data_IF_288221448617
#
_entry.id   IF_288221448617
#
_cell.length_a   1.000
_cell.length_b   1.000
_cell.length_c   1.000
_cell.angle_alpha   90.00
_cell.angle_beta   90.00
_cell.angle_gamma   90.00
#
_symmetry.space_group_name_H-M   'P 1'
#
loop_
_entity.id
_entity.type
_entity.pdbx_description
1 polymer ?
#
# COMPACT_ATOMS: atom_id res chain seq x y z
N UNK A 1 3.16 19.60 8.17
CA UNK A 1 2.21 19.89 6.76
C UNK A 1 1.26 18.71 6.09
N UNK A 2 0.47 19.28 5.68
CA UNK A 2 -0.49 17.80 4.95
C UNK A 2 0.43 17.37 4.09
N UNK A 3 0.39 15.76 4.16
CA UNK A 3 0.22 15.24 2.76
C UNK A 3 -0.63 15.15 2.50
N UNK A 4 -1.16 15.90 0.87
CA UNK A 4 -2.22 16.00 0.20
C UNK A 4 -2.35 14.65 -0.46
N UNK A 5 -3.49 13.93 0.14
CA UNK A 5 -4.18 12.73 -0.78
C UNK A 5 -3.88 13.05 -2.45
N UNK A 6 -3.43 12.58 -3.08
CA UNK A 6 -3.36 11.99 -4.54
C UNK A 6 -4.77 12.22 -4.52
N UNK A 7 -5.82 12.87 -5.16
CA UNK A 7 -7.45 13.10 -5.56
C UNK A 7 -7.59 14.87 -6.39
N UNK A 8 -7.06 15.70 -5.73
CA UNK A 8 -6.92 17.18 -5.48
C UNK A 8 -6.25 17.97 -5.13
N UNK A 9 -5.62 19.28 -5.52
CA UNK A 9 -4.73 20.06 -4.78
C UNK A 9 -5.92 21.22 -4.01
N UNK A 10 -5.68 21.59 -2.95
CA UNK A 10 -6.43 21.56 -2.02
C UNK A 10 -7.93 22.92 -2.40
N UNK A 11 -7.58 23.61 -3.68
CA UNK A 11 -8.20 24.42 -4.45
C UNK A 11 -9.42 23.47 -5.61
N UNK A 12 -9.06 23.10 -5.99
CA UNK A 12 -9.47 22.48 -7.30
C UNK A 12 -10.92 21.41 -6.92
N UNK A 13 -10.71 20.36 -6.24
CA UNK A 13 -11.74 19.45 -5.43
C UNK A 13 -12.78 19.88 -4.53
N UNK A 14 -13.95 19.77 -4.75
CA UNK A 14 -14.59 19.76 -3.44
C UNK A 14 -14.74 18.59 -2.20
N UNK A 15 -13.81 17.85 -2.13
CA UNK A 15 -13.54 17.01 -1.14
C UNK A 15 -12.11 16.43 -1.89
N UNK A 16 -11.01 16.75 -1.06
CA UNK A 16 -9.54 16.54 -0.91
C UNK A 16 -9.18 15.83 0.50
N UNK A 17 -8.09 14.73 0.47
CA UNK A 17 -7.70 14.15 1.33
C UNK A 17 -6.45 14.68 1.72
N UNK A 18 -6.00 14.57 2.99
CA UNK A 18 -4.61 14.82 3.66
C UNK A 18 -4.40 14.52 5.11
N UNK A 19 -3.19 14.05 5.32
CA UNK A 19 -2.83 14.10 6.69
C UNK A 19 -2.70 15.49 7.36
N UNK A 20 -2.81 15.55 8.25
CA UNK A 20 -2.50 16.80 9.27
C UNK A 20 -1.74 16.14 10.50
N UNK A 21 -1.00 16.77 11.06
CA UNK A 21 -0.02 16.67 12.11
C UNK A 21 -0.84 17.25 13.24
N UNK A 22 -1.56 16.10 14.25
CA UNK A 22 -2.18 16.68 15.56
C UNK A 22 -1.51 16.15 17.15
N UNK A 23 -1.21 16.49 17.68
CA UNK A 23 -0.51 15.70 18.72
C UNK A 23 0.89 15.32 18.73
N UNK A 24 1.45 15.78 17.36
CA UNK A 24 2.47 15.19 17.37
C UNK A 24 2.41 13.72 16.38
N UNK A 25 0.92 13.06 16.28
CA UNK A 25 0.83 12.53 14.76
C UNK A 25 0.25 12.80 13.75
N UNK A 26 0.44 12.01 12.29
CA UNK A 26 -0.58 12.28 11.02
C UNK A 26 -2.03 11.52 11.78
N UNK A 27 -2.56 12.79 11.23
CA UNK A 27 -4.15 12.08 10.85
C UNK A 27 -4.46 12.14 9.53
N UNK A 28 -5.61 11.73 9.38
CA UNK A 28 -6.38 11.52 7.89
C UNK A 28 -7.43 12.71 8.11
N UNK A 29 -7.78 13.64 7.43
CA UNK A 29 -8.50 14.86 7.36
C UNK A 29 -9.09 14.68 5.73
N UNK A 30 -10.55 15.17 5.43
CA UNK A 30 -11.01 15.79 4.65
C UNK A 30 -11.26 16.79 4.26
N UNK A 31 -10.93 17.85 2.69
CA UNK A 31 -11.49 19.06 2.68
C UNK A 31 -13.35 19.31 2.43
N UNK A 32 -14.11 20.39 3.29
CA UNK A 32 -15.59 19.87 3.08
C UNK A 32 -15.95 21.60 3.47
N UNK A 33 -16.20 22.49 2.17
CA UNK A 33 -17.09 23.74 2.27
C UNK A 33 -14.76 24.32 2.67
N UNK A 34 -14.40 24.54 2.20
CA UNK A 34 -12.76 25.17 2.93
C UNK A 34 -12.45 24.63 3.70
N UNK A 35 -12.90 23.90 4.59
CA UNK A 35 -12.65 23.21 6.26
C UNK A 35 -12.00 22.09 6.19
N UNK A 36 -10.94 22.09 6.55
CA UNK A 36 -10.31 20.46 6.92
C UNK A 36 -11.33 20.16 8.19
N UNK A 37 -11.39 18.66 8.27
CA UNK A 37 -12.50 17.63 8.87
C UNK A 37 -12.12 16.56 9.21
N UNK A 38 -11.44 16.40 10.46
CA UNK A 38 -11.31 14.76 10.70
C UNK A 38 -11.88 13.70 9.82
N UNK A 39 -11.13 12.64 9.68
CA UNK A 39 -11.97 11.62 9.18
C UNK A 39 -11.55 10.68 10.31
N UNK A 40 -12.84 10.15 10.96
CA UNK A 40 -12.78 9.26 12.28
C UNK A 40 -12.46 8.01 11.58
N UNK A 41 -11.39 7.27 11.93
CA UNK A 41 -11.14 5.74 11.59
C UNK A 41 -11.05 4.91 12.11
N UNK A 42 -11.33 5.55 13.83
CA UNK A 42 -11.42 4.31 14.52
C UNK A 42 -10.40 3.64 15.33
N UNK A 43 -8.91 4.15 14.44
CA UNK A 43 -8.02 3.21 15.36
C UNK A 43 -7.35 4.28 16.36
N UNK A 44 -5.93 3.32 17.14
CA UNK A 44 -5.57 3.84 18.40
C UNK A 44 -5.24 5.56 18.12
N UNK A 45 -5.72 6.40 19.22
CA UNK A 45 -4.82 7.74 19.12
C UNK A 45 -3.54 8.09 18.91
N UNK A 46 -2.84 6.79 19.20
CA UNK A 46 -1.57 7.15 19.35
C UNK A 46 -0.58 6.66 17.56
N UNK A 47 -1.42 6.12 17.27
CA UNK A 47 -1.43 5.30 15.83
C UNK A 47 -1.04 6.82 14.83
N UNK A 48 -0.40 6.91 14.01
CA UNK A 48 -0.02 7.46 12.98
C UNK A 48 -0.91 7.01 11.23
N UNK A 49 -1.30 7.97 10.65
CA UNK A 49 -2.24 7.80 9.77
C UNK A 49 -1.63 8.56 8.29
N UNK A 50 -0.94 7.92 7.21
CA UNK A 50 -0.11 8.94 6.08
C UNK A 50 -1.14 8.39 5.08
N UNK A 51 -0.01 9.11 3.56
CA UNK A 51 -0.29 8.28 2.36
C UNK A 51 -1.61 8.21 2.06
N UNK A 52 -2.35 9.03 2.42
CA UNK A 52 -4.07 8.46 1.89
C UNK A 52 -4.23 8.80 0.22
N UNK A 53 -4.76 7.79 -0.27
CA UNK A 53 -5.35 7.96 -1.65
C UNK A 53 -6.59 7.62 -1.82
N UNK A 54 -7.38 8.39 -2.69
CA UNK A 54 -9.19 7.97 -2.57
C UNK A 54 -9.40 8.17 -4.20
N UNK A 55 -10.39 7.52 -4.26
CA UNK A 55 -11.08 7.40 -5.84
C UNK A 55 -12.73 7.73 -5.29
N UNK A 56 -13.87 7.96 -6.44
CA UNK A 56 -14.96 8.21 -6.64
C UNK A 56 -15.16 7.28 -6.69
N UNK A 57 -16.04 6.11 -6.24
CA UNK A 57 -16.78 4.75 -6.56
C UNK A 57 -18.23 5.43 -6.67
N UNK A 58 -18.99 4.85 -7.80
CA UNK A 58 -20.64 5.28 -7.96
C UNK A 58 -21.18 6.34 -6.28
N UNK A 59 -20.49 7.52 -6.88
CA UNK A 59 -20.62 8.55 -5.91
C UNK A 59 -20.23 8.81 -4.56
N UNK A 60 -19.66 7.49 -4.05
CA UNK A 60 -18.72 7.68 -2.42
C UNK A 60 -17.37 7.42 -3.03
N UNK A 61 -16.77 7.99 -1.54
CA UNK A 61 -15.48 8.50 -1.71
C UNK A 61 -15.03 6.89 -1.42
N UNK A 62 -14.11 6.22 -1.82
CA UNK A 62 -13.30 5.48 -1.43
C UNK A 62 -11.92 6.21 -1.40
N UNK A 63 -11.32 5.31 0.07
CA UNK A 63 -10.05 6.08 0.60
C UNK A 63 -9.10 5.07 1.20
N UNK A 64 -8.06 5.15 0.55
CA UNK A 64 -7.14 4.13 0.81
C UNK A 64 -5.62 4.35 1.90
N UNK A 65 -5.27 3.83 2.73
CA UNK A 65 -3.90 5.14 3.50
C UNK A 65 -3.28 3.88 4.24
N UNK A 66 -1.99 4.36 4.71
CA UNK A 66 -1.18 3.99 5.47
C UNK A 66 -1.16 4.75 7.11
N UNK A 67 -1.60 3.02 7.52
CA UNK A 67 -1.94 3.51 9.18
C UNK A 67 -1.04 2.27 10.43
N UNK A 68 -0.65 2.84 11.59
CA UNK A 68 0.15 2.12 12.62
C UNK A 68 1.47 2.78 13.21
N UNK A 69 2.04 2.03 13.74
CA UNK A 69 3.02 2.69 14.63
C UNK A 69 2.38 2.96 16.20
N UNK A 70 1.41 2.56 16.37
CA UNK A 70 1.07 2.72 17.81
C UNK A 70 1.92 1.72 19.04
N UNK A 71 1.62 2.05 19.83
CA UNK A 71 2.31 1.57 21.36
C UNK A 71 2.16 -0.35 21.24
N UNK A 72 1.34 -0.15 20.91
CA UNK A 72 0.56 -1.74 21.06
C UNK A 72 1.27 -2.51 19.77
N UNK A 73 1.26 -2.03 18.91
CA UNK A 73 1.68 -2.44 17.20
C UNK A 73 2.55 -1.29 16.79
N UNK A 74 4.01 -1.31 16.32
CA UNK A 74 4.51 -0.72 15.82
C UNK A 74 4.59 -1.03 14.34
N UNK A 75 4.01 -1.98 13.84
CA UNK A 75 3.83 -2.13 12.16
C UNK A 75 2.89 -1.20 11.68
N UNK A 76 3.19 -1.25 10.17
CA UNK A 76 2.16 -0.22 9.63
C UNK A 76 1.34 -1.09 8.38
N UNK A 77 0.43 -0.47 8.10
CA UNK A 77 -0.85 -1.74 7.32
C UNK A 77 -1.54 -0.58 5.90
N UNK A 78 -1.45 -1.41 5.54
CA UNK A 78 -2.41 -0.39 4.31
C UNK A 78 -4.11 -0.67 4.59
N UNK A 79 -4.82 0.60 4.90
CA UNK A 79 -6.28 0.27 5.33
C UNK A 79 -7.13 0.93 4.02
N UNK A 80 -8.22 0.56 4.00
CA UNK A 80 -9.21 0.93 3.03
C UNK A 80 -10.71 1.43 3.98
N UNK A 81 -11.19 2.45 2.96
CA UNK A 81 -12.38 2.77 3.93
C UNK A 81 -13.48 3.16 2.34
N UNK A 82 -14.97 2.14 2.26
CA UNK A 82 -15.54 2.45 1.76
C UNK A 82 -16.65 3.41 2.27
N UNK A 83 -16.11 4.99 1.80
CA UNK A 83 -17.40 5.96 2.58
C UNK A 83 -17.09 6.66 3.68
N UNK A 84 -16.88 8.00 3.68
CA UNK A 84 -16.12 8.62 4.86
C UNK A 84 -17.08 8.35 6.10
N UNK A 85 -16.87 8.09 7.15
CA UNK A 85 -17.62 7.82 8.64
C UNK A 85 -18.05 6.18 8.69
N UNK A 86 -17.39 5.52 7.53
CA UNK A 86 -17.05 3.78 7.71
C UNK A 86 -15.64 3.61 8.38
N UNK A 87 -16.09 2.13 9.01
CA UNK A 87 -15.15 1.48 9.67
C UNK A 87 -14.06 1.18 9.04
N UNK A 88 -12.57 1.72 8.72
CA UNK A 88 -11.72 1.50 7.83
C UNK A 88 -11.23 -0.43 7.92
N UNK A 89 -11.10 -1.04 6.88
CA UNK A 89 -10.42 -2.48 6.70
C UNK A 89 -9.00 -2.34 6.44
N UNK A 90 -8.50 -3.25 7.12
CA UNK A 90 -7.23 -3.78 7.70
C UNK A 90 -6.97 -4.46 6.18
N UNK A 91 -5.96 -4.09 4.85
CA UNK A 91 -6.09 -4.75 3.51
C UNK A 91 -4.90 -5.54 3.98
N UNK A 92 -3.53 -5.40 3.98
CA UNK A 92 -1.99 -6.08 4.38
C UNK A 92 -1.06 -4.95 5.42
N UNK A 93 0.01 -6.12 5.75
CA UNK A 93 1.15 -5.14 6.13
C UNK A 93 1.64 -4.99 5.24
N UNK A 94 1.62 -3.17 5.16
CA UNK A 94 2.88 -2.53 4.43
C UNK A 94 3.03 -1.15 4.93
N UNK A 95 4.51 -0.74 4.15
CA UNK A 95 4.53 0.90 4.71
C UNK A 95 4.45 1.78 3.39
N UNK A 96 4.40 1.14 2.50
CA UNK A 96 3.36 2.21 1.28
C UNK A 96 2.43 1.01 0.74
N UNK A 97 1.80 1.83 0.06
CA UNK A 97 0.61 1.41 -0.99
C UNK A 97 -0.60 2.11 -0.86
N UNK A 98 -1.43 1.57 -2.00
CA UNK A 98 -2.71 1.80 -2.36
C UNK A 98 -3.83 1.00 -2.70
N UNK A 99 -4.92 1.60 -3.07
CA UNK A 99 -5.75 0.36 -3.44
C UNK A 99 -6.65 1.19 -4.01
N UNK A 100 -6.98 0.72 -5.81
CA UNK A 100 -7.75 1.59 -6.49
C UNK A 100 -8.38 0.39 -7.30
N UNK A 101 -9.53 0.75 -7.49
CA UNK A 101 -10.78 -0.46 -8.23
C UNK A 101 -10.55 -1.58 -7.61
N UNK A 102 -10.10 -2.81 -8.43
CA UNK A 102 -9.95 -4.21 -7.92
C UNK A 102 -7.64 -4.60 -7.41
N UNK A 103 -7.46 -3.36 -7.52
CA UNK A 103 -6.38 -3.59 -7.24
C UNK A 103 -5.48 -2.98 -5.92
N UNK A 104 -4.56 -3.49 -5.61
CA UNK A 104 -3.94 -3.65 -4.45
C UNK A 104 -2.17 -3.26 -4.55
N UNK A 105 -1.97 -2.24 -4.62
CA UNK A 105 -0.75 -2.14 -4.90
C UNK A 105 0.25 -1.91 -3.24
N UNK A 106 1.10 -2.48 -2.66
CA UNK A 106 1.50 -1.87 -1.73
C UNK A 106 2.74 -2.42 -1.19
N UNK A 107 3.89 -2.25 -0.32
CA UNK A 107 5.07 -2.95 -0.55
C UNK A 107 5.80 -2.40 1.32
N UNK A 108 6.88 -2.48 1.32
CA UNK A 108 7.94 -2.00 2.58
C UNK A 108 9.13 -0.99 1.54
N UNK A 109 9.70 -0.26 2.52
CA UNK A 109 10.55 0.69 1.93
C UNK A 109 11.78 0.02 1.12
N UNK A 110 11.94 -0.70 1.87
CA UNK A 110 13.15 -1.14 0.76
C UNK A 110 13.13 -2.62 0.14
N UNK A 111 12.06 -3.27 -0.42
CA UNK A 111 11.69 -3.98 -1.23
C UNK A 111 11.05 -4.20 -2.23
N UNK A 112 10.30 -3.78 -2.74
CA UNK A 112 10.16 -3.32 -4.31
C UNK A 112 8.65 -3.26 -3.96
N UNK A 113 7.58 -3.26 -4.93
CA UNK A 113 6.18 -3.31 -4.51
C UNK A 113 5.50 -4.67 -4.97
N UNK A 114 4.76 -4.92 -4.47
CA UNK A 114 3.17 -6.27 -4.56
C UNK A 114 2.71 -5.34 -5.61
N UNK A 115 2.07 -6.29 -6.58
CA UNK A 115 0.54 -5.87 -7.33
C UNK A 115 -0.15 -6.83 -7.09
N UNK A 116 -1.19 -6.88 -6.74
CA UNK A 116 -2.23 -7.94 -6.50
C UNK A 116 -3.56 -7.10 -7.53
N UNK A 117 -3.88 -8.09 -8.43
CA UNK A 117 -4.87 -7.71 -9.20
C UNK A 117 -5.99 -9.29 -9.60
N UNK A 118 -7.12 -9.40 -9.38
CA UNK A 118 -7.50 -10.52 -8.95
C UNK A 118 -6.31 -11.63 -8.17
N UNK A 119 -6.80 -12.74 -9.53
CA UNK A 119 -6.22 -13.75 -8.96
C UNK A 119 -4.29 -13.98 -9.29
N UNK A 120 -3.67 -12.70 -10.45
CA UNK A 120 -2.52 -12.19 -10.41
C UNK A 120 -1.49 -11.56 -9.25
N UNK A 121 -0.90 -11.97 -8.84
CA UNK A 121 0.24 -11.38 -8.31
C UNK A 121 2.09 -11.38 -9.34
N UNK A 122 2.25 -9.93 -8.98
CA UNK A 122 3.69 -9.27 -9.59
C UNK A 122 4.22 -8.88 -8.54
N UNK A 123 5.53 -8.52 -8.67
CA UNK A 123 6.46 -7.65 -8.42
C UNK A 123 7.32 -6.85 -8.81
N UNK A 124 6.89 -5.64 -8.80
CA UNK A 124 7.75 -4.19 -8.92
C UNK A 124 8.78 -4.39 -8.37
N UNK A 125 10.08 -4.31 -8.79
CA UNK A 125 11.34 -4.05 -8.45
C UNK A 125 11.95 -2.89 -9.12
N UNK A 126 12.98 -1.97 -8.56
CA UNK A 126 13.55 -0.94 -8.96
C UNK A 126 15.37 -1.10 -8.51
N UNK A 127 16.14 -1.47 -9.30
CA UNK A 127 17.39 -2.09 -8.92
C UNK A 127 18.14 -1.03 -8.89
N UNK A 128 17.79 0.26 -8.88
CA UNK A 128 18.57 1.28 -8.41
C UNK A 128 18.07 2.11 -7.06
N UNK A 129 17.05 1.78 -6.90
CA UNK A 129 16.35 2.30 -5.87
C UNK A 129 17.47 1.81 -4.36
N UNK A 130 16.93 2.53 -2.95
CA UNK A 130 17.37 1.93 -1.75
C UNK A 130 15.61 2.12 -1.04
N UNK A 131 15.46 3.13 -1.12
CA UNK A 131 14.37 3.36 -0.60
C UNK A 131 13.15 3.48 -1.06
N UNK A 132 11.88 3.48 -1.16
CA UNK A 132 10.89 3.84 -1.90
C UNK A 132 9.75 4.12 -0.73
N UNK A 133 9.11 5.86 -1.01
CA UNK A 133 8.58 6.24 0.17
C UNK A 133 7.00 6.76 0.37
N UNK A 134 6.75 6.69 -1.11
CA UNK A 134 5.30 6.86 -1.59
C UNK A 134 5.15 5.83 -2.94
N UNK A 135 4.06 5.76 -3.15
CA UNK A 135 3.39 4.83 -4.39
C UNK A 135 2.00 5.72 -4.04
N UNK A 136 1.34 6.09 -5.50
CA UNK A 136 -0.10 6.08 -5.85
C UNK A 136 -0.39 6.14 -6.89
N UNK A 137 -1.46 6.11 -7.43
CA UNK A 137 -2.06 6.67 -8.51
C UNK A 137 -1.65 7.92 -8.96
N UNK A 138 -1.62 7.76 -10.51
CA UNK A 138 -2.01 8.93 -11.14
C UNK A 138 -3.64 9.28 -11.02
N UNK A 139 -4.26 10.36 -11.06
CA UNK A 139 -5.52 10.76 -11.21
C UNK A 139 -6.03 10.71 -12.33
N UNK A 140 -5.61 11.21 -13.18
CA UNK A 140 -5.55 12.00 -14.71
C UNK A 140 -5.44 10.88 -15.19
N UNK A 141 -4.39 9.40 -15.22
CA UNK A 141 -4.45 8.35 -15.70
C UNK A 141 -4.29 7.14 -15.12
N UNK A 142 -5.22 6.50 -14.18
CA UNK A 142 -5.47 6.10 -13.38
C UNK A 142 -4.43 4.29 -14.11
N UNK A 143 -4.05 4.28 -15.09
CA UNK A 143 -2.61 3.22 -15.30
C UNK A 143 -1.69 3.80 -15.01
N UNK A 144 -1.42 5.10 -14.75
CA UNK A 144 -0.02 4.81 -13.86
C UNK A 144 -0.06 5.44 -12.63
N UNK A 145 1.49 5.35 -12.19
CA UNK A 145 1.63 4.93 -10.98
C UNK A 145 2.50 6.03 -10.61
N UNK A 146 2.23 6.53 -9.42
CA UNK A 146 3.61 7.78 -8.98
C UNK A 146 4.47 7.29 -7.86
N UNK A 147 5.65 7.05 -8.27
CA UNK A 147 6.48 6.58 -7.26
C UNK A 147 7.53 7.38 -7.03
N UNK A 148 7.78 7.59 -5.64
CA UNK A 148 8.96 8.27 -5.37
C UNK A 148 9.71 7.34 -4.22
N UNK A 149 11.63 7.64 -4.06
CA UNK A 149 12.18 7.19 -4.05
C UNK A 149 13.42 8.09 -3.36
N UNK A 150 14.62 6.83 -3.06
CA UNK A 150 15.77 7.21 -2.96
C UNK A 150 16.83 6.34 -3.76
N UNK A 151 17.46 6.66 -4.11
CA UNK A 151 18.91 5.89 -5.17
C UNK A 151 19.78 5.61 -4.20
N UNK A 152 20.38 4.27 -4.39
CA UNK A 152 21.56 3.98 -3.74
C UNK A 152 22.50 4.83 -3.48
N UNK A 153 22.64 5.73 -4.67
CA UNK A 153 23.69 6.89 -4.73
C UNK A 153 23.24 8.36 -3.86
N UNK A 154 21.95 8.13 -3.27
CA UNK A 154 21.77 8.93 -2.05
C UNK A 154 20.87 10.29 -2.81
N UNK A 155 21.14 10.04 -3.89
CA UNK A 155 19.61 10.99 -5.16
C UNK A 155 17.90 10.61 -4.85
N UNK A 156 17.40 11.38 -4.84
CA UNK A 156 16.03 11.20 -4.81
C UNK A 156 15.00 11.32 -6.38
N UNK A 157 14.46 10.53 -6.04
CA UNK A 157 13.96 10.41 -7.16
C UNK A 157 12.29 10.15 -7.44
N UNK A 158 11.30 10.52 -8.64
CA UNK A 158 9.75 10.52 -8.84
C UNK A 158 9.41 9.83 -10.15
N UNK A 159 8.88 9.10 -10.28
CA UNK A 159 8.95 8.22 -11.64
C UNK A 159 7.22 7.75 -11.67
N UNK A 160 7.19 8.22 -12.91
CA UNK A 160 5.47 7.70 -13.70
C UNK A 160 5.45 6.65 -14.24
N UNK A 161 5.34 5.50 -13.78
CA UNK A 161 5.40 4.10 -14.32
C UNK A 161 3.80 3.34 -14.59
N UNK A 162 3.97 3.04 -15.80
CA UNK A 162 2.82 2.39 -16.11
C UNK A 162 2.95 0.45 -16.63
N UNK A 163 2.91 -0.29 -15.52
CA UNK A 163 3.54 -1.52 -15.65
C UNK A 163 2.74 -2.16 -16.61
N UNK A 164 1.19 -1.69 -17.46
CA UNK A 164 0.62 -2.60 -18.04
C UNK A 164 1.22 -2.55 -19.70
N UNK A 165 1.37 -0.57 -19.74
CA UNK A 165 2.36 -0.62 -21.07
C UNK A 165 4.05 -0.60 -20.80
N UNK A 166 4.41 -1.06 -19.96
CA UNK A 166 5.89 -1.25 -20.18
C UNK A 166 6.64 -0.06 -19.85
N UNK A 167 5.58 1.36 -19.54
CA UNK A 167 6.39 2.63 -19.56
C UNK A 167 6.83 2.79 -18.18
N UNK A 168 8.01 3.60 -18.44
CA UNK A 168 8.80 4.45 -16.99
C UNK A 168 9.34 5.64 -17.87
N UNK A 169 8.70 7.13 -16.68
CA UNK A 169 9.29 7.80 -16.70
C UNK A 169 9.92 8.57 -15.56
N UNK A 170 11.17 9.57 -15.95
CA UNK A 170 11.50 10.29 -14.57
C UNK A 170 10.75 11.35 -14.70
N UNK A 171 9.87 12.23 -13.49
CA UNK A 171 9.54 13.21 -13.45
C UNK A 171 10.32 14.28 -12.78
N UNK A 172 10.63 15.33 -13.53
CA UNK A 172 11.96 16.42 -13.12
C UNK A 172 10.67 17.66 -13.10
N UNK A 173 11.02 18.60 -11.70
CA UNK A 173 11.02 19.90 -11.81
C UNK A 173 12.03 21.00 -11.70
N UNK A 174 12.22 21.86 -13.01
CA UNK A 174 13.16 22.56 -12.97
C UNK A 174 14.74 21.85 -13.33
N UNK A 175 14.60 20.59 -14.16
CA UNK A 175 15.98 20.03 -14.68
C UNK A 175 16.07 18.94 -13.28
N UNK A 176 15.60 18.93 -11.98
CA UNK A 176 16.11 18.28 -11.15
C UNK A 176 14.51 17.16 -10.73
N UNK A 177 14.82 16.00 -10.11
CA UNK A 177 14.05 14.72 -9.88
C UNK A 177 12.50 15.42 -8.91
N UNK A 178 11.44 15.23 -9.22
CA UNK A 178 10.70 15.85 -8.15
C UNK A 178 10.81 15.11 -7.26
N UNK A 179 10.16 15.83 -5.59
CA UNK A 179 10.31 14.77 -4.36
C UNK A 179 8.96 14.87 -4.20
N UNK A 180 8.35 13.20 -4.44
CA UNK A 180 7.56 13.14 -3.45
C UNK A 180 5.74 13.83 -4.20
N UNK A 181 6.44 13.92 -5.29
CA UNK A 181 5.10 14.46 -6.85
C UNK A 181 4.24 13.83 -6.58
N UNK A 182 3.04 14.68 -7.26
CA UNK A 182 1.83 14.36 -7.42
C UNK A 182 1.23 15.18 -8.63
N UNK A 183 0.61 14.37 -9.29
CA UNK A 183 0.14 14.75 -10.52
C UNK A 183 -1.56 14.80 -10.47
N UNK A 184 -1.73 16.07 -11.34
CA UNK A 184 -3.35 16.26 -11.32
C UNK A 184 -3.98 17.31 -11.89
N UNK A 185 -4.87 16.90 -13.08
CA UNK A 185 -5.22 17.88 -14.69
C UNK A 185 -4.50 18.31 -14.85
N UNK A 186 -3.29 17.50 -15.41
CA UNK A 186 -2.24 17.66 -16.04
C UNK A 186 -1.24 18.66 -15.25
N UNK A 187 -1.44 18.72 -13.84
CA UNK A 187 -0.56 19.74 -12.90
C UNK A 187 0.29 18.97 -12.19
N UNK A 188 1.83 19.19 -12.01
CA UNK A 188 2.84 18.28 -10.95
C UNK A 188 2.57 19.61 -9.79
N UNK A 189 2.65 18.41 -8.78
CA UNK A 189 2.65 19.04 -6.96
C UNK A 189 3.73 18.40 -6.66
N UNK A 190 4.57 18.60 -5.80
CA UNK A 190 5.74 18.31 -5.20
C UNK A 190 6.45 19.18 -4.02
N UNK A 191 6.88 18.38 -3.09
CA UNK A 191 7.04 18.76 -1.94
C UNK A 191 8.60 19.28 -2.09
N UNK A 192 8.63 20.74 -1.82
CA UNK A 192 9.96 21.54 -2.12
C UNK A 192 10.23 20.81 -0.18
N UNK A 193 11.77 21.16 -0.29
CA UNK A 193 12.25 21.06 0.97
C UNK A 193 12.72 22.58 1.49
N UNK A 194 12.17 23.20 2.48
CA UNK A 194 12.46 24.09 2.75
C UNK A 194 13.92 24.21 3.46
N UNK A 195 14.48 25.41 3.95
CA UNK A 195 15.88 25.88 4.56
C UNK A 195 16.45 25.18 6.17
N UNK A 196 15.36 24.97 7.02
CA UNK A 196 15.53 23.79 7.97
C UNK A 196 14.97 22.85 8.21
N UNK A 197 15.38 21.64 7.30
CA UNK A 197 15.29 20.37 7.19
C UNK A 197 14.04 19.89 7.06
N UNK A 198 13.41 18.52 7.86
CA UNK A 198 12.45 17.72 7.31
C UNK A 198 10.94 18.64 7.67
N UNK A 199 11.22 19.52 8.53
CA UNK A 199 9.78 19.94 9.05
C UNK A 199 9.28 20.73 8.14
N UNK A 200 10.06 21.59 7.32
CA UNK A 200 10.16 22.41 6.63
C UNK A 200 9.69 22.52 5.11
N UNK A 201 8.67 21.47 5.05
CA UNK A 201 8.71 21.15 3.74
C UNK A 201 7.01 21.63 3.24
N UNK A 202 6.85 22.69 2.34
CA UNK A 202 5.33 22.73 1.43
C UNK A 202 5.25 22.12 0.30
N UNK A 203 3.97 22.14 -0.16
CA UNK A 203 3.96 21.61 -1.38
C UNK A 203 3.56 22.45 -2.29
N UNK A 204 4.27 22.53 -3.46
CA UNK A 204 4.48 23.44 -4.20
C UNK A 204 3.99 23.39 -5.70
N UNK A 205 2.96 24.14 -6.27
CA UNK A 205 3.11 23.36 -7.96
C UNK A 205 4.16 24.00 -8.79
N UNK A 206 4.52 23.55 -9.39
CA UNK A 206 5.56 23.68 -10.94
C UNK A 206 4.84 24.05 -11.50
N UNK A 207 5.83 25.34 -12.06
CA UNK A 207 5.75 26.13 -12.82
C UNK A 207 5.58 25.37 -14.28
N UNK A 208 6.88 24.62 -14.37
CA UNK A 208 7.16 23.85 -15.49
C UNK A 208 7.51 22.44 -14.69
N UNK A 209 7.15 20.97 -15.69
CA UNK A 209 7.87 20.04 -15.41
C UNK A 209 8.11 18.99 -16.40
N UNK A 210 8.89 18.00 -16.57
CA UNK A 210 9.31 17.34 -17.45
C UNK A 210 9.03 15.75 -17.44
N UNK A 211 8.56 15.16 -18.56
CA UNK A 211 8.79 13.83 -18.26
C UNK A 211 9.95 12.94 -19.15
N UNK A 212 10.92 12.47 -19.08
CA UNK A 212 11.74 11.71 -19.79
C UNK A 212 11.43 10.10 -19.43
N UNK A 213 11.73 9.75 -20.25
CA UNK A 213 11.51 8.69 -21.08
C UNK A 213 12.39 7.59 -20.57
N UNK A 214 12.64 6.27 -19.68
CA UNK A 214 13.24 5.44 -18.89
C UNK A 214 13.61 3.86 -19.94
N UNK A 215 14.27 3.26 -20.01
CA UNK A 215 14.09 2.22 -20.41
C UNK A 215 13.48 1.01 -18.78
N UNK A 216 12.51 0.85 -19.30
CA UNK A 216 11.88 0.27 -18.21
C UNK A 216 12.63 -1.04 -17.58
N UNK A 217 12.87 -1.85 -19.06
CA UNK A 217 13.93 -3.21 -18.66
C UNK A 217 15.10 -3.02 -17.78
N UNK A 218 15.72 -1.79 -17.51
CA UNK A 218 17.08 -1.54 -17.31
C UNK A 218 16.60 -1.25 -16.03
N UNK A 219 15.37 -0.08 -15.54
CA UNK A 219 15.10 0.49 -14.43
C UNK A 219 14.50 0.24 -13.72
N UNK A 220 13.66 -0.62 -14.05
CA UNK A 220 13.01 -1.59 -12.66
C UNK A 220 12.23 -3.26 -13.63
N UNK A 221 12.11 -4.14 -13.01
CA UNK A 221 12.07 -5.59 -12.77
C UNK A 221 10.33 -5.66 -12.43
N UNK A 222 9.63 -6.43 -13.29
CA UNK A 222 8.65 -6.88 -13.06
C UNK A 222 8.76 -8.23 -13.15
N UNK A 223 8.17 -9.07 -12.30
CA UNK A 223 8.10 -10.28 -12.35
C UNK A 223 7.07 -11.03 -11.86
N UNK A 224 6.25 -11.84 -12.55
CA UNK A 224 4.63 -12.82 -12.08
C UNK A 224 5.20 -13.62 -11.34
N UNK A 225 4.71 -13.21 -9.88
CA UNK A 225 4.94 -14.45 -8.46
C UNK A 225 4.51 -15.31 -8.81
N UNK A 226 3.32 -15.45 -8.89
CA UNK A 226 2.13 -16.73 -9.38
C UNK A 226 0.85 -16.11 -9.68
N UNK A 227 -0.26 -17.13 -10.19
CA UNK A 227 -1.53 -17.10 -10.39
C UNK A 227 -1.94 -17.33 -8.95
N UNK A 228 -2.57 -16.22 -8.50
CA UNK A 228 -3.33 -16.38 -6.99
C UNK A 228 -4.24 -18.10 -7.37
N UNK A 229 -4.35 -18.88 -6.30
CA UNK A 229 -5.36 -20.31 -6.38
C UNK A 229 -6.56 -19.63 -6.58
N UNK A 230 -6.89 -20.21 -7.56
CA UNK A 230 -8.40 -20.08 -7.90
C UNK A 230 -9.34 -20.95 -6.60
N UNK A 231 -10.66 -20.25 -6.38
CA UNK A 231 -11.39 -21.06 -5.59
C UNK A 231 -11.81 -22.44 -5.56
N UNK A 232 -11.28 -23.04 -6.81
CA UNK A 232 -11.24 -24.14 -6.60
C UNK A 232 -10.21 -24.64 -6.17
N UNK A 233 -9.11 -24.39 -6.28
CA UNK A 233 -7.76 -25.09 -6.05
C UNK A 233 -7.83 -24.74 -4.71
N UNK A 234 -7.98 -23.46 -3.59
CA UNK A 234 -8.25 -23.47 -2.87
C UNK A 234 -8.86 -24.38 -1.47
N UNK A 235 -10.70 -24.87 -2.47
CA UNK A 235 -11.18 -25.96 -1.98
C UNK A 235 -9.95 -26.94 -1.86
N UNK A 236 -9.73 -27.76 -3.00
CA UNK A 236 -9.06 -28.59 -2.89
C UNK A 236 -7.40 -28.97 -2.05
N UNK A 237 -6.89 -27.77 -1.92
CA UNK A 237 -5.74 -27.71 -0.77
C UNK A 237 -6.79 -28.01 0.61
N UNK A 238 -7.76 -27.59 0.85
CA UNK A 238 -7.98 -27.66 2.15
C UNK A 238 -8.64 -28.81 2.20
N UNK A 239 -9.17 -29.32 1.35
CA UNK A 239 -9.62 -30.69 1.53
C UNK A 239 -8.46 -31.91 1.79
N UNK A 240 -7.29 -31.74 1.24
CA UNK A 240 -6.11 -32.35 0.95
C UNK A 240 -5.69 -32.17 2.71
N UNK A 241 -5.61 -30.66 3.19
CA UNK A 241 -5.13 -30.64 4.52
C UNK A 241 -6.16 -31.09 5.60
N UNK A 242 -7.42 -31.23 5.57
CA UNK A 242 -8.49 -31.89 6.44
C UNK A 242 -7.85 -33.18 6.27
N UNK A 243 -8.10 -34.16 5.23
CA UNK A 243 -7.54 -35.05 4.96
C UNK A 243 -6.13 -35.66 5.63
N UNK A 244 -4.93 -34.57 5.27
CA UNK A 244 -3.92 -35.03 6.35
C UNK A 244 -3.97 -35.02 7.53
N UNK A 245 -4.62 -33.97 8.30
CA UNK A 245 -5.28 -34.21 9.84
C UNK A 245 -5.92 -35.40 10.05
N UNK A 246 -6.63 -35.53 9.75
CA UNK A 246 -7.75 -36.39 9.92
C UNK A 246 -6.82 -37.97 9.91
N UNK A 247 -5.51 -37.89 9.02
CA UNK A 247 -5.00 -39.36 8.83
C UNK A 247 -3.89 -39.08 10.10
N UNK A 248 -3.24 -38.02 10.25
CA UNK A 248 -2.57 -37.73 11.69
C UNK A 248 -3.33 -37.74 12.99
N UNK A 249 -4.43 -38.53 13.15
CA UNK A 249 -5.17 -38.65 14.36
C UNK A 249 -5.94 -36.96 14.61
N UNK A 250 -5.93 -36.65 14.54
CA UNK A 250 -6.66 -34.68 14.43
C UNK A 250 -5.68 -34.34 15.24
N UNK A 251 -4.75 -34.01 14.87
CA UNK A 251 -3.59 -33.29 16.04
C UNK A 251 -3.47 -31.93 15.88
N UNK A 252 -4.04 -31.31 16.70
CA UNK A 252 -3.88 -29.34 16.72
C UNK A 252 -2.35 -29.08 17.26
N UNK A 253 -2.03 -28.16 16.63
CA UNK A 253 -0.77 -27.25 17.00
C UNK A 253 -1.03 -26.93 18.53
N UNK A 254 -0.40 -26.84 19.37
CA UNK A 254 -0.20 -26.41 20.57
C UNK A 254 -0.24 -24.72 20.40
N UNK A 255 -0.72 -24.48 21.61
CA UNK A 255 -0.87 -23.04 22.01
C UNK A 255 0.54 -22.26 21.48
N UNK A 256 1.41 -22.25 21.90
CA UNK A 256 2.45 -21.88 21.44
C UNK A 256 3.09 -22.17 20.34
N UNK A 257 3.18 -22.89 19.19
CA UNK A 257 3.18 -23.64 18.46
C UNK A 257 1.96 -22.30 17.00
N UNK A 258 0.67 -22.54 17.62
CA UNK A 258 0.18 -21.41 16.78
C UNK A 258 0.35 -20.47 17.17
N UNK A 259 0.76 -19.56 18.38
CA UNK A 259 1.28 -18.16 18.51
C UNK A 259 2.15 -17.75 17.48
N UNK A 260 3.26 -18.99 17.57
CA UNK A 260 4.56 -19.02 16.60
C UNK A 260 4.43 -18.52 15.35
N UNK A 261 2.98 -19.17 14.51
CA UNK A 261 2.95 -19.31 13.14
C UNK A 261 1.95 -18.38 13.02
N UNK A 262 1.32 -18.01 13.62
CA UNK A 262 0.53 -16.46 13.66
C UNK A 262 1.24 -15.33 13.48
N UNK A 263 2.32 -14.89 14.76
CA UNK A 263 3.18 -14.06 14.51
C UNK A 263 3.76 -14.30 13.27
N UNK A 264 3.99 -15.27 12.55
CA UNK A 264 5.23 -15.59 11.57
C UNK A 264 4.33 -15.04 9.80
N UNK A 265 2.64 -15.36 10.40
CA UNK A 265 1.99 -15.29 9.30
C UNK A 265 1.58 -13.66 9.29
N UNK A 266 1.19 -13.18 10.34
CA UNK A 266 1.01 -11.63 10.47
C UNK A 266 1.68 -10.91 9.91
N UNK A 267 3.37 -10.69 10.26
CA UNK A 267 4.42 -10.52 9.70
C UNK A 267 4.52 -10.63 8.30
N UNK A 268 3.78 -11.28 7.66
CA UNK A 268 4.52 -12.11 5.85
C UNK A 268 3.40 -11.16 5.02
N UNK A 269 4.19 -10.70 3.94
CA UNK A 269 3.58 -9.77 2.67
C UNK A 269 2.34 -10.78 2.15
N UNK A 270 2.52 -11.72 2.35
CA UNK A 270 1.24 -12.42 1.73
C UNK A 270 -0.10 -12.87 2.31
N UNK A 271 0.32 -12.88 3.65
CA UNK A 271 -1.27 -12.71 4.76
C UNK A 271 -1.76 -11.00 4.71
N UNK A 272 -3.33 -11.87 4.26
CA UNK A 272 -4.41 -10.94 3.86
C UNK A 272 -5.26 -10.58 5.18
N UNK A 273 -5.55 -10.30 6.41
CA UNK A 273 -6.24 -10.02 7.74
C UNK A 273 -7.38 -10.35 7.80
N UNK A 274 -7.85 -9.50 6.67
CA UNK A 274 -9.42 -8.88 6.74
C UNK A 274 -10.31 -9.73 5.76
N UNK A 275 -9.52 -10.90 5.36
CA UNK A 275 -9.95 -11.53 4.21
C UNK A 275 -10.94 -12.60 5.19
N UNK A 276 -11.98 -13.54 4.48
CA UNK A 276 -13.07 -14.25 5.42
C UNK A 276 -12.78 -14.29 6.33
N UNK A 277 -14.17 -12.71 6.54
CA UNK A 277 -14.82 -12.19 7.92
C UNK A 277 -13.45 -12.63 9.39
N UNK A 278 -12.30 -12.06 8.73
CA UNK A 278 -11.07 -11.77 10.14
C UNK A 278 -10.42 -12.95 10.03
N UNK A 279 -10.96 -14.12 9.72
CA UNK A 279 -9.78 -15.23 9.33
C UNK A 279 -8.06 -15.04 8.60
N UNK A 280 -8.73 -14.19 7.99
CA UNK A 280 -7.42 -14.07 7.36
C UNK A 280 -7.20 -14.86 5.80
N UNK A 281 -6.35 -14.92 5.47
CA UNK A 281 -6.44 -15.34 3.86
C UNK A 281 -4.67 -15.18 3.35
N UNK A 282 -4.09 -16.23 3.15
CA UNK A 282 -2.37 -16.37 2.80
C UNK A 282 -2.89 -15.93 1.09
N UNK A 283 -2.20 -15.07 0.60
CA UNK A 283 -2.76 -14.83 -0.82
C UNK A 283 -1.71 -15.72 -1.77
N UNK A 284 -0.31 -16.54 -0.77
CA UNK A 284 0.41 -17.45 -1.38
C UNK A 284 -0.45 -18.77 -1.95
N UNK A 285 -0.99 -19.15 -0.94
CA UNK A 285 -1.93 -20.84 -0.35
C UNK A 285 -3.24 -20.67 -0.67
N UNK A 286 -3.71 -19.24 -0.31
CA UNK A 286 -5.29 -19.51 -0.30
C UNK A 286 -5.79 -19.89 1.38
N UNK A 287 -4.54 -20.18 2.43
CA UNK A 287 -4.99 -21.35 3.43
C UNK A 287 -5.65 -19.67 4.31
N UNK A 288 -6.82 -19.94 4.91
CA UNK A 288 -6.90 -19.31 6.30
C UNK A 288 -6.11 -19.87 7.56
N UNK A 289 -6.35 -19.34 8.55
CA UNK A 289 -6.01 -19.18 10.26
C UNK A 289 -6.49 -20.73 10.47
N UNK A 290 -7.83 -20.87 10.04
CA UNK A 290 -8.32 -22.09 10.40
C UNK A 290 -6.95 -23.61 10.10
N UNK A 291 -6.20 -23.03 9.10
CA UNK A 291 -5.11 -24.40 8.83
C UNK A 291 -3.74 -24.27 9.51
N UNK A 292 -3.50 -23.29 10.29
CA UNK A 292 -2.59 -22.83 11.17
C UNK A 292 -2.63 -23.48 12.32
N UNK A 293 -3.76 -24.23 12.55
CA UNK A 293 -4.08 -24.80 13.68
C UNK A 293 -3.67 -26.51 13.62
N UNK A 294 -4.05 -27.06 12.18
CA UNK A 294 -3.24 -28.29 11.96
C UNK A 294 -1.97 -28.75 11.79
N UNK A 295 -1.36 -29.58 12.95
CA UNK A 295 -0.05 -29.75 13.52
C UNK A 295 0.47 -30.30 12.02
N UNK A 296 0.00 -31.03 11.28
CA UNK A 296 0.45 -31.65 10.07
C UNK A 296 0.75 -31.04 8.77
N UNK A 297 0.27 -29.66 9.35
CA UNK A 297 0.47 -28.83 8.06
C UNK A 297 1.71 -27.68 8.24
N UNK A 298 2.24 -27.27 6.99
CA UNK A 298 3.26 -26.52 6.72
C UNK A 298 3.29 -25.14 5.92
N UNK A 299 4.01 -24.29 5.90
CA UNK A 299 3.91 -22.97 5.35
C UNK A 299 4.04 -23.45 3.27
N UNK A 300 3.89 -23.03 3.05
CA UNK A 300 4.30 -23.36 1.24
C UNK A 300 5.31 -22.99 1.23
N UNK A 301 5.83 -21.51 1.73
CA UNK A 301 7.21 -21.00 1.26
C UNK A 301 7.88 -21.18 2.28
N UNK A 302 7.87 -22.32 3.23
CA UNK A 302 8.68 -22.49 4.04
C UNK A 302 9.33 -21.85 5.45
N UNK A 303 8.19 -20.75 5.62
CA UNK A 303 8.23 -19.62 7.06
C UNK A 303 8.60 -20.26 8.09
N UNK A 304 7.11 -21.44 8.17
CA UNK A 304 6.95 -22.10 9.77
C UNK A 304 6.73 -23.64 9.44
#
# INVERSE_FOLDING_TARGET
MPFVAHGAPPDYAPKAFCCLKIGGKWKLHHREDGKWKRVYTGLPEDATECSPTAELVDGRWRISFIAGGHESDRRFYLYKIDGIGNVPEKVVSADIGFVFKNRIVYGGRSGGLYIVNGERMQKLTFPDAEYLYRVSYNPDNPSEWLISGQTKSGGTFSRVCNVFAGTLQSLCVNGKPAYKAALFNGRCFYAERGGNGFEDRRIVEAADFTRTDLEFEKSAILETLDTLPTTFQMVGKFTKASYNWAKSGFKLADEAELKRRKSICNNCNFWYPTARMGLGKCLKCGCSSAKLKFASESCPIGKW
#
